data_IF_715954554016
#
_entry.id   IF_715954554016
#
_cell.length_a   1.000
_cell.length_b   1.000
_cell.length_c   1.000
_cell.angle_alpha   90.00
_cell.angle_beta   90.00
_cell.angle_gamma   90.00
#
_symmetry.space_group_name_H-M   'P 1'
#
loop_
_entity.id
_entity.type
_entity.pdbx_description
1 polymer ?
#
# COMPACT_ATOMS: atom_id res chain seq x y z
N UNK A 1 59.13 -5.79 19.41
CA UNK A 1 58.58 -4.46 19.05
C UNK A 1 58.22 -4.21 17.55
N UNK A 2 56.99 -3.77 16.90
CA UNK A 2 55.73 -3.82 17.89
C UNK A 2 54.75 -3.65 16.20
N UNK A 3 53.87 -4.92 16.27
CA UNK A 3 52.72 -5.07 15.74
C UNK A 3 52.10 -3.87 15.70
N UNK A 4 51.40 -3.01 14.30
CA UNK A 4 50.51 -2.09 14.13
C UNK A 4 49.23 -2.40 13.35
N UNK A 5 48.34 -3.33 13.98
CA UNK A 5 46.98 -3.07 13.38
C UNK A 5 46.66 -1.85 12.99
N UNK A 6 46.18 -1.15 12.38
CA UNK A 6 45.22 0.44 11.82
C UNK A 6 43.91 -0.27 11.82
N UNK A 7 43.09 -0.56 12.36
CA UNK A 7 41.46 -0.09 12.75
C UNK A 7 41.27 1.23 12.15
N UNK A 8 40.34 1.18 11.38
CA UNK A 8 39.31 2.35 11.01
C UNK A 8 38.29 2.10 9.43
N UNK A 9 37.05 2.28 9.56
CA UNK A 9 36.09 2.42 10.52
C UNK A 9 35.06 1.74 10.19
N UNK A 10 34.12 0.84 10.56
CA UNK A 10 32.66 0.14 10.22
C UNK A 10 31.76 1.14 10.41
N UNK A 11 31.11 2.20 9.33
CA UNK A 11 30.12 2.67 9.45
C UNK A 11 28.92 1.69 9.20
N UNK A 12 28.07 0.98 10.34
CA UNK A 12 27.25 0.28 10.41
C UNK A 12 25.97 1.37 9.41
N UNK A 13 25.85 1.09 8.45
CA UNK A 13 24.31 2.07 8.03
C UNK A 13 23.36 0.52 7.93
N UNK A 14 22.28 0.99 8.80
CA UNK A 14 21.05 -0.29 9.15
C UNK A 14 21.03 -0.33 8.08
N UNK A 15 20.21 -1.77 7.69
CA UNK A 15 18.68 -1.79 7.07
C UNK A 15 18.31 -1.48 6.12
N UNK A 16 18.22 -2.33 4.93
CA UNK A 16 17.20 -2.03 3.64
C UNK A 16 15.74 -2.21 4.19
N UNK A 17 14.83 -1.04 4.01
CA UNK A 17 12.89 -1.30 4.06
C UNK A 17 12.82 -1.26 2.93
N UNK A 18 11.83 -2.28 2.13
CA UNK A 18 11.21 -2.25 0.92
C UNK A 18 10.02 -1.18 0.70
N UNK A 19 10.20 -0.42 -0.01
CA UNK A 19 9.26 0.64 -0.27
C UNK A 19 8.53 0.17 -1.94
N UNK A 20 7.15 -0.19 -1.56
CA UNK A 20 6.38 -0.66 -2.84
C UNK A 20 4.95 0.30 -3.30
N UNK A 21 4.69 0.98 -3.85
CA UNK A 21 3.65 1.10 -4.29
C UNK A 21 2.93 0.16 -5.39
N UNK A 22 1.93 -0.10 -5.60
CA UNK A 22 1.49 -0.89 -6.36
C UNK A 22 0.27 -0.15 -7.18
N UNK A 23 -0.17 -0.08 -8.55
CA UNK A 23 -0.92 0.35 -8.86
C UNK A 23 -1.95 -0.95 -10.31
N UNK A 24 -3.24 -0.87 -9.79
CA UNK A 24 -3.84 -1.80 -10.59
C UNK A 24 -4.58 -1.03 -11.43
N UNK A 25 -4.73 -1.69 -12.48
CA UNK A 25 -5.85 -1.07 -13.88
C UNK A 25 -6.60 -2.06 -14.76
N UNK A 26 -7.92 -2.64 -15.12
CA UNK A 26 -8.61 -3.81 -15.67
C UNK A 26 -8.17 -3.47 -17.44
N UNK A 27 -8.30 -4.50 -17.76
CA UNK A 27 -8.10 -4.91 -19.32
C UNK A 27 -9.21 -6.04 -19.27
N UNK A 28 -10.65 -5.89 -20.35
CA UNK A 28 -11.58 -6.47 -20.31
C UNK A 28 -11.36 -7.95 -20.91
N UNK A 29 -11.34 -9.03 -20.14
CA UNK A 29 -11.97 -10.36 -20.31
C UNK A 29 -11.31 -11.64 -20.00
N UNK A 30 -12.58 -11.59 -19.29
CA UNK A 30 -12.70 -13.09 -18.43
C UNK A 30 -11.68 -13.87 -17.87
N UNK A 31 -11.32 -14.27 -16.16
CA UNK A 31 -10.17 -14.75 -16.15
C UNK A 31 -9.21 -13.90 -14.81
N UNK A 32 -10.00 -13.81 -13.64
CA UNK A 32 -8.88 -12.59 -13.10
C UNK A 32 -7.48 -11.96 -12.76
N UNK A 33 -6.92 -13.36 -13.66
CA UNK A 33 -5.12 -12.43 -14.14
C UNK A 33 -4.81 -12.73 -15.48
N UNK A 34 -5.93 -12.78 -16.45
CA UNK A 34 -5.26 -12.20 -17.89
C UNK A 34 -5.83 -10.81 -18.48
N UNK A 35 -5.96 -9.65 -17.59
CA UNK A 35 -6.32 -7.98 -17.25
C UNK A 35 -5.41 -7.17 -16.76
N UNK A 36 -5.43 -7.35 -15.36
CA UNK A 36 -4.66 -6.64 -14.45
C UNK A 36 -2.95 -6.26 -15.08
N UNK A 37 -2.91 -4.91 -15.58
CA UNK A 37 -1.79 -3.94 -14.97
C UNK A 37 -1.69 -3.17 -13.96
N UNK A 38 0.13 -3.94 -13.60
CA UNK A 38 0.22 -3.04 -12.37
C UNK A 38 1.41 -1.89 -12.87
N UNK A 39 1.48 -0.77 -12.25
CA UNK A 39 2.31 0.18 -12.75
C UNK A 39 3.14 -0.08 -11.08
N UNK A 40 4.21 0.26 -10.72
CA UNK A 40 5.08 -0.10 -9.87
C UNK A 40 5.99 0.78 -9.56
N UNK A 41 6.19 1.83 -8.46
CA UNK A 41 6.56 2.84 -7.80
C UNK A 41 7.71 2.54 -6.84
N UNK A 42 8.89 2.89 -7.02
CA UNK A 42 10.00 2.39 -6.16
C UNK A 42 11.54 3.41 -6.21
N UNK A 43 11.86 4.40 -5.25
CA UNK A 43 12.49 5.73 -5.22
C UNK A 43 13.86 5.14 -4.95
N UNK A 44 14.08 3.97 -4.56
CA UNK A 44 15.47 3.92 -4.19
C UNK A 44 15.92 2.65 -5.68
N UNK A 45 16.71 2.80 -5.96
CA UNK A 45 17.55 2.31 -7.02
C UNK A 45 18.21 0.70 -6.34
N UNK A 46 18.82 0.44 -5.38
CA UNK A 46 18.84 -0.20 -4.66
C UNK A 46 18.48 -1.45 -4.39
N UNK A 47 17.13 -0.77 -4.18
CA UNK A 47 15.85 -2.07 -3.28
C UNK A 47 15.43 -2.02 -5.11
N UNK A 48 15.35 -1.51 -5.98
CA UNK A 48 14.85 -2.56 -7.67
C UNK A 48 15.64 -2.96 -7.78
N UNK A 49 17.32 -3.05 -7.60
CA UNK A 49 18.53 -3.83 -8.19
C UNK A 49 18.29 -5.16 -7.10
N UNK A 50 18.06 -4.99 -6.23
CA UNK A 50 17.89 -5.77 -4.89
C UNK A 50 17.02 -7.03 -5.37
N UNK A 51 15.76 -6.78 -5.86
CA UNK A 51 14.58 -7.23 -5.86
C UNK A 51 14.37 -8.06 -7.37
N UNK A 52 15.00 -7.19 -7.93
CA UNK A 52 15.48 -7.88 -9.49
C UNK A 52 16.27 -9.05 -9.71
N UNK A 53 17.63 -8.26 -9.08
CA UNK A 53 18.61 -9.89 -8.90
C UNK A 53 18.92 -10.44 -8.24
N UNK A 54 18.36 -10.44 -7.11
CA UNK A 54 18.49 -11.37 -5.97
C UNK A 54 17.08 -12.18 -5.32
N UNK A 55 16.06 -11.57 -5.61
CA UNK A 55 14.72 -12.02 -4.92
C UNK A 55 13.43 -12.46 -5.95
N UNK A 56 14.03 -12.66 -7.48
CA UNK A 56 13.55 -13.33 -8.81
C UNK A 56 12.19 -12.28 -8.96
N UNK A 57 11.49 -10.72 -8.64
CA UNK A 57 11.22 -9.74 -8.95
C UNK A 57 11.82 -10.00 -10.95
N UNK A 58 10.81 -9.69 -11.84
CA UNK A 58 11.08 -10.13 -13.00
C UNK A 58 11.79 -8.66 -13.18
N UNK A 59 12.95 -8.72 -14.02
CA UNK A 59 14.22 -7.53 -14.91
C UNK A 59 13.12 -7.13 -15.81
N UNK A 60 12.35 -8.02 -16.41
CA UNK A 60 12.06 -7.67 -17.82
C UNK A 60 10.91 -6.00 -17.16
N UNK A 61 10.28 -6.24 -16.05
CA UNK A 61 9.14 -5.34 -15.07
C UNK A 61 10.07 -3.20 -15.33
N UNK A 62 11.08 -3.64 -15.44
CA UNK A 62 12.07 -2.37 -15.36
C UNK A 62 11.74 -1.22 -16.06
N UNK A 63 11.51 -0.08 -16.06
CA UNK A 63 11.06 0.97 -16.98
C UNK A 63 12.13 2.09 -17.12
N UNK A 64 12.33 2.49 -17.92
CA UNK A 64 13.07 3.57 -18.40
C UNK A 64 12.42 4.09 -18.07
N UNK A 65 12.99 6.32 -17.96
CA UNK A 65 12.62 6.95 -17.59
C UNK A 65 11.71 7.77 -19.09
N UNK A 66 12.24 6.89 -20.03
CA UNK A 66 10.89 7.70 -21.20
C UNK A 66 9.63 6.60 -21.27
N UNK A 67 9.29 5.49 -20.47
CA UNK A 67 8.42 4.94 -20.80
C UNK A 67 8.57 3.98 -21.31
N UNK A 68 10.02 3.78 -22.01
CA UNK A 68 9.95 2.01 -22.17
C UNK A 68 10.81 0.84 -21.30
N UNK A 69 10.60 -0.10 -21.53
CA UNK A 69 11.37 -1.50 -21.11
C UNK A 69 12.98 -1.22 -21.46
N UNK A 70 13.60 -1.16 -19.94
CA UNK A 70 15.15 -1.43 -20.00
C UNK A 70 15.56 -2.95 -20.49
N UNK A 71 14.55 -3.67 -20.79
CA UNK A 71 14.73 -5.35 -21.55
C UNK A 71 13.67 -5.30 -22.43
N UNK A 72 14.27 -5.97 -23.63
CA UNK A 72 13.36 -5.76 -25.10
C UNK A 72 12.48 -7.16 -24.82
N UNK A 73 13.36 -7.98 -23.97
CA UNK A 73 12.90 -9.61 -24.11
C UNK A 73 12.91 -10.22 -22.46
N UNK A 74 12.23 -10.46 -22.11
CA UNK A 74 11.96 -11.65 -20.96
C UNK A 74 12.87 -12.83 -20.90
N UNK A 75 13.63 -13.31 -19.79
CA UNK A 75 14.88 -13.74 -19.58
C UNK A 75 14.09 -15.60 -19.26
N UNK A 76 14.23 -16.77 -19.99
CA UNK A 76 14.28 -17.48 -19.09
C UNK A 76 13.10 -17.90 -18.05
N UNK A 77 14.12 -17.34 -16.73
CA UNK A 77 13.53 -17.26 -15.33
C UNK A 77 11.94 -16.31 -15.39
N UNK A 78 12.34 -15.62 -15.84
CA UNK A 78 10.85 -15.10 -16.04
C UNK A 78 9.93 -15.48 -16.60
N UNK A 79 10.10 -16.07 -17.59
CA UNK A 79 8.88 -16.77 -18.19
C UNK A 79 8.48 -17.66 -17.55
N UNK A 80 9.07 -18.47 -17.00
CA UNK A 80 8.79 -19.87 -15.90
C UNK A 80 8.31 -19.42 -14.77
N UNK A 81 8.83 -18.34 -14.13
CA UNK A 81 8.31 -18.58 -12.76
C UNK A 81 6.93 -17.30 -12.57
N UNK A 82 7.05 -16.79 -13.95
CA UNK A 82 6.25 -15.65 -13.66
C UNK A 82 4.82 -15.66 -14.70
N UNK A 83 4.89 -16.76 -15.59
CA UNK A 83 3.87 -17.31 -16.17
C UNK A 83 3.09 -16.13 -17.31
N UNK A 84 3.73 -14.89 -17.70
CA UNK A 84 3.35 -14.04 -18.73
C UNK A 84 2.79 -12.90 -17.45
N UNK A 85 2.83 -12.87 -16.45
CA UNK A 85 2.53 -11.51 -15.61
C UNK A 85 3.54 -10.70 -15.68
N UNK A 86 4.85 -10.96 -16.14
CA UNK A 86 5.81 -9.97 -16.08
C UNK A 86 5.69 -9.18 -16.78
N UNK A 87 5.09 -9.56 -18.37
CA UNK A 87 4.70 -8.79 -19.75
C UNK A 87 3.56 -7.20 -18.85
N UNK A 88 3.16 -7.49 -17.66
CA UNK A 88 1.43 -6.36 -17.21
C UNK A 88 2.49 -5.94 -15.94
N UNK A 89 3.68 -6.18 -15.73
CA UNK A 89 4.53 -4.84 -14.51
C UNK A 89 4.87 -4.14 -14.85
N UNK A 90 4.93 -2.92 -14.47
CA UNK A 90 5.69 -1.64 -15.27
C UNK A 90 6.51 -1.47 -13.79
N UNK A 91 7.69 -1.68 -13.65
CA UNK A 91 8.48 -0.79 -12.53
C UNK A 91 9.54 0.35 -12.61
N UNK A 92 8.60 1.61 -12.50
CA UNK A 92 9.48 2.68 -12.30
C UNK A 92 10.28 3.47 -11.49
N UNK A 93 11.49 3.56 -11.54
CA UNK A 93 12.31 4.37 -10.75
C UNK A 93 12.10 5.98 -10.63
N UNK A 94 11.19 5.75 -9.57
CA UNK A 94 10.43 7.49 -9.31
C UNK A 94 10.10 7.80 -8.31
N UNK A 95 10.22 9.11 -7.62
CA UNK A 95 9.11 9.50 -6.56
C UNK A 95 7.61 9.62 -7.12
N UNK A 96 7.08 8.86 -5.64
CA UNK A 96 5.21 8.91 -6.05
C UNK A 96 4.43 9.44 -6.12
N UNK A 97 5.15 10.99 -5.83
CA UNK A 97 4.39 12.55 -6.44
C UNK A 97 4.30 12.92 -7.72
N UNK A 98 6.32 12.73 -7.65
CA UNK A 98 6.21 12.90 -9.01
C UNK A 98 5.60 12.05 -10.34
N UNK A 99 5.99 10.29 -9.89
CA UNK A 99 4.80 9.47 -10.77
C UNK A 99 2.94 10.18 -11.15
N UNK A 100 2.74 9.88 -9.91
CA UNK A 100 1.05 10.28 -9.93
C UNK A 100 0.67 11.73 -10.85
N UNK A 101 1.22 12.87 -10.43
CA UNK A 101 1.25 13.57 -11.03
C UNK A 101 1.77 13.79 -12.82
N UNK A 102 2.44 12.91 -13.11
CA UNK A 102 3.01 13.14 -14.57
C UNK A 102 2.25 12.00 -15.53
N UNK A 103 1.92 10.85 -14.43
CA UNK A 103 0.19 9.87 -15.16
C UNK A 103 -0.66 10.28 -15.53
N UNK A 104 -0.95 9.72 -17.04
CA UNK A 104 -2.36 10.13 -17.45
C UNK A 104 -3.61 9.28 -17.02
N UNK A 105 -3.31 7.75 -16.52
CA UNK A 105 -3.68 6.71 -16.11
C UNK A 105 -4.46 6.76 -14.95
N UNK A 106 -5.54 6.17 -15.49
CA UNK A 106 -6.68 6.11 -14.11
C UNK A 106 -7.03 4.47 -13.40
N UNK A 107 -6.73 4.51 -11.96
CA UNK A 107 -6.46 2.95 -11.76
C UNK A 107 -7.66 3.39 -10.42
N UNK A 108 -7.88 1.77 -10.89
CA UNK A 108 -8.88 0.77 -9.88
C UNK A 108 -8.82 0.88 -8.26
N UNK A 109 -7.05 0.48 -8.28
CA UNK A 109 -6.72 0.01 -7.16
C UNK A 109 -5.24 0.89 -6.79
N UNK A 110 -4.77 1.20 -5.38
CA UNK A 110 -3.76 2.00 -5.39
C UNK A 110 -3.11 1.20 -3.74
N UNK A 111 -1.65 0.64 -3.86
CA UNK A 111 -1.44 0.03 -2.60
C UNK A 111 -0.21 1.22 -2.46
N UNK A 112 -0.75 1.80 -1.19
CA UNK A 112 1.10 2.72 -0.58
C UNK A 112 1.30 1.82 0.47
N UNK A 113 2.67 1.56 0.10
CA UNK A 113 3.41 0.86 1.37
C UNK A 113 4.62 1.94 0.75
N UNK A 114 4.99 3.01 2.14
CA UNK A 114 6.01 4.08 1.54
C UNK A 114 6.61 4.69 2.99
N UNK A 115 6.72 4.07 3.88
CA UNK A 115 7.48 4.78 5.02
C UNK A 115 9.30 4.67 4.99
N UNK A 116 10.01 5.51 5.20
CA UNK A 116 11.34 5.85 4.98
C UNK A 116 12.16 5.01 5.88
N UNK A 117 13.48 5.12 5.67
CA UNK A 117 14.08 4.12 6.65
C UNK A 117 14.16 4.37 8.23
N UNK A 118 13.59 4.97 8.33
CA UNK A 118 13.27 5.53 9.53
C UNK A 118 11.50 5.03 10.82
N UNK A 119 11.11 4.62 9.55
CA UNK A 119 9.70 4.13 9.77
C UNK A 119 8.75 5.16 9.84
N UNK A 120 8.71 6.12 9.14
CA UNK A 120 8.64 7.46 9.13
C UNK A 120 7.34 7.20 7.49
N UNK A 121 5.85 7.58 7.89
CA UNK A 121 4.86 7.67 6.31
C UNK A 121 5.50 9.32 5.96
N UNK A 122 6.05 9.34 4.63
CA UNK A 122 6.16 10.84 4.75
C UNK A 122 4.96 11.78 4.19
N UNK A 123 5.28 12.87 4.96
CA UNK A 123 4.63 13.88 4.99
C UNK A 123 3.50 14.29 4.23
N UNK A 124 4.57 14.41 2.60
CA UNK A 124 4.03 14.85 1.46
C UNK A 124 2.69 13.86 0.88
N UNK A 125 2.76 12.52 1.31
CA UNK A 125 2.23 11.70 1.16
C UNK A 125 1.05 11.08 1.49
N UNK A 126 0.70 12.23 2.59
CA UNK A 126 -0.49 12.09 3.50
C UNK A 126 -1.24 13.60 3.91
N UNK A 127 -0.81 14.76 3.96
CA UNK A 127 -0.86 15.72 4.01
C UNK A 127 -2.34 16.07 3.09
N UNK A 128 -3.37 16.75 3.92
CA UNK A 128 -4.80 17.18 2.88
C UNK A 128 -4.04 17.62 1.02
N UNK A 129 -3.29 18.92 1.64
CA UNK A 129 -3.33 19.90 0.66
C UNK A 129 -1.91 19.50 0.27
N UNK A 130 -1.31 18.00 -0.02
CA UNK A 130 -0.25 17.75 -0.95
C UNK A 130 -0.71 17.52 -2.70
N UNK A 131 0.32 17.96 -2.77
CA UNK A 131 0.19 17.57 -4.69
C UNK A 131 -0.01 16.45 -5.11
N UNK A 132 0.30 15.26 -4.14
CA UNK A 132 0.27 13.82 -4.61
C UNK A 132 -1.03 13.45 -4.02
N UNK A 133 -1.91 13.91 -3.12
CA UNK A 133 -3.07 13.16 -2.74
C UNK A 133 -3.74 13.99 -3.23
N UNK A 134 -4.05 14.92 -3.96
CA UNK A 134 -5.07 15.52 -5.08
C UNK A 134 -4.93 14.62 -6.56
N UNK A 135 -3.45 15.03 -6.89
CA UNK A 135 -3.41 13.96 -8.01
C UNK A 135 -4.00 12.63 -8.17
N UNK A 136 -3.59 11.89 -6.95
CA UNK A 136 -4.37 10.67 -6.48
C UNK A 136 -5.72 10.79 -6.91
N UNK A 137 -6.46 11.13 -5.92
CA UNK A 137 -8.16 11.72 -6.01
C UNK A 137 -8.65 11.82 -7.67
N UNK A 138 -8.28 12.40 -8.69
CA UNK A 138 -8.35 12.21 -9.73
C UNK A 138 -7.58 11.67 -10.45
N UNK A 139 -6.52 10.41 -10.38
CA UNK A 139 -6.62 9.20 -10.84
C UNK A 139 -7.36 7.91 -10.52
N UNK A 140 -7.99 8.47 -9.63
CA UNK A 140 -8.94 7.12 -9.12
C UNK A 140 -9.71 7.17 -9.83
N UNK A 141 -10.13 5.53 -10.16
CA UNK A 141 -11.70 5.45 -10.88
C UNK A 141 -12.99 6.24 -9.74
N UNK A 142 -14.01 7.04 -10.73
CA UNK A 142 -14.52 7.94 -9.99
C UNK A 142 -15.54 6.89 -9.13
N UNK A 143 -16.00 5.75 -9.90
CA UNK A 143 -17.25 4.91 -8.97
C UNK A 143 -16.50 3.40 -8.13
N UNK A 144 -15.43 3.24 -8.19
CA UNK A 144 -15.13 2.24 -7.44
C UNK A 144 -13.62 2.30 -7.34
N UNK A 145 -13.15 3.41 -7.50
CA UNK A 145 -11.44 2.96 -7.24
C UNK A 145 -11.21 3.33 -5.50
N UNK A 146 -10.49 2.63 -5.38
CA UNK A 146 -10.07 2.36 -3.74
C UNK A 146 -8.24 2.34 -3.68
N UNK A 147 -8.04 2.93 -2.28
CA UNK A 147 -6.67 3.12 -2.12
C UNK A 147 -6.65 2.23 -0.58
N UNK A 148 -5.19 1.62 -0.53
CA UNK A 148 -5.12 0.60 0.43
C UNK A 148 -4.14 1.26 0.73
N UNK A 149 -3.56 1.89 2.31
CA UNK A 149 -2.48 2.41 2.86
C UNK A 149 -1.74 1.43 3.96
N UNK A 150 -0.57 1.12 3.56
CA UNK A 150 0.04 0.47 4.90
C UNK A 150 0.14 1.51 5.72
N UNK A 151 -0.52 1.05 7.44
CA UNK A 151 0.27 1.47 8.52
C UNK A 151 0.81 1.24 9.70
N UNK A 152 1.95 1.34 10.09
CA UNK A 152 2.45 0.98 11.28
C UNK A 152 1.97 1.20 12.70
N UNK A 153 1.47 0.44 13.35
CA UNK A 153 0.51 0.95 14.21
C UNK A 153 1.57 1.73 15.31
N UNK A 154 0.68 2.61 15.58
CA UNK A 154 1.61 3.68 16.59
C UNK A 154 1.80 2.88 18.17
N UNK A 155 3.08 2.35 18.20
CA UNK A 155 3.03 1.46 19.78
C UNK A 155 3.42 2.27 20.83
N UNK A 156 3.57 3.55 20.35
CA UNK A 156 4.26 4.03 21.45
C UNK A 156 4.60 5.70 21.39
N UNK A 157 3.16 6.60 21.59
CA UNK A 157 3.46 7.87 22.18
C UNK A 157 3.06 7.79 23.61
N UNK A 158 4.23 7.23 24.75
CA UNK A 158 4.29 7.87 25.93
C UNK A 158 3.05 8.92 26.51
N UNK A 159 1.97 8.76 26.64
CA UNK A 159 0.91 9.60 27.35
C UNK A 159 2.29 11.15 27.82
N UNK A 160 2.28 12.41 27.72
CA UNK A 160 3.41 12.96 28.23
C UNK A 160 3.37 13.14 30.10
N UNK A 161 3.07 12.38 30.71
CA UNK A 161 2.62 11.90 31.59
C UNK A 161 3.03 10.60 32.29
N UNK A 162 3.71 9.74 31.49
CA UNK A 162 4.78 8.93 31.41
C UNK A 162 4.05 7.58 32.64
N UNK A 163 2.92 7.94 32.46
CA UNK A 163 1.95 6.89 33.06
C UNK A 163 2.26 5.18 31.69
N UNK A 164 2.43 4.37 32.79
CA UNK A 164 2.14 3.03 32.13
C UNK A 164 1.06 2.60 31.04
N UNK A 165 0.93 2.13 29.99
CA UNK A 165 0.00 1.92 29.56
C UNK A 165 -1.19 0.41 29.92
N UNK A 166 -2.18 1.48 30.52
CA UNK A 166 -3.39 0.71 31.26
C UNK A 166 -2.78 -0.85 30.67
N UNK A 167 -3.17 -2.29 31.04
CA UNK A 167 -3.77 -3.49 30.30
C UNK A 167 -5.13 -3.55 29.85
N UNK A 168 -6.22 -2.86 29.74
CA UNK A 168 -7.15 -2.16 29.37
C UNK A 168 -7.05 -1.10 27.93
N UNK A 169 -5.94 -0.69 27.73
CA UNK A 169 -5.54 -0.28 26.20
C UNK A 169 -5.45 -1.40 25.35
N UNK A 170 -5.68 -2.69 25.76
CA UNK A 170 -5.03 -3.52 24.74
C UNK A 170 -5.99 -3.94 23.56
N UNK A 171 -6.91 -2.68 23.37
CA UNK A 171 -7.53 -2.78 21.67
C UNK A 171 -7.27 -1.06 21.55
N UNK A 172 -5.54 -0.49 21.04
CA UNK A 172 -5.31 0.55 21.01
C UNK A 172 -5.94 1.00 19.74
N UNK A 173 -6.80 2.28 20.26
CA UNK A 173 -7.23 3.17 19.28
C UNK A 173 -6.03 3.67 18.39
N UNK A 174 -6.10 4.08 17.32
CA UNK A 174 -5.51 4.45 15.87
C UNK A 174 -4.76 5.31 16.87
N UNK A 175 -3.18 5.39 16.84
CA UNK A 175 -2.42 6.74 17.46
C UNK A 175 -3.21 8.28 16.87
N UNK A 176 -2.88 8.88 17.29
CA UNK A 176 -2.58 10.89 16.96
C UNK A 176 -2.75 10.89 15.63
N UNK A 177 -1.42 10.26 15.07
CA UNK A 177 -0.70 10.25 13.76
C UNK A 177 -1.38 9.39 12.54
N UNK A 178 -1.65 8.16 12.57
CA UNK A 178 -2.43 7.13 12.15
C UNK A 178 -4.07 7.68 11.89
N UNK A 179 -4.13 8.57 12.90
CA UNK A 179 -5.74 9.30 13.23
C UNK A 179 -5.62 10.30 11.72
N UNK A 180 -5.06 10.67 12.21
CA UNK A 180 -4.60 11.95 11.09
C UNK A 180 -4.79 11.59 9.41
N UNK A 181 -3.46 10.72 9.32
CA UNK A 181 -3.52 9.98 8.00
C UNK A 181 -4.97 9.55 7.66
N UNK A 182 -5.54 8.72 8.09
CA UNK A 182 -6.86 8.24 8.06
C UNK A 182 -7.83 9.07 7.64
N UNK A 183 -7.82 10.13 8.58
CA UNK A 183 -8.34 11.71 7.60
C UNK A 183 -8.12 11.82 6.71
N UNK A 184 -6.85 12.67 6.69
CA UNK A 184 -6.42 13.24 5.24
C UNK A 184 -7.05 12.61 4.04
N UNK A 185 -6.78 10.78 3.90
CA UNK A 185 -6.78 10.41 2.96
C UNK A 185 -8.49 10.01 2.79
N UNK A 186 -8.94 9.75 3.96
CA UNK A 186 -10.61 9.90 3.56
C UNK A 186 -11.37 10.87 2.79
N UNK A 187 -10.42 12.15 3.54
CA UNK A 187 -11.42 13.08 2.84
C UNK A 187 -10.98 13.84 1.68
N UNK A 188 -10.01 13.50 1.41
CA UNK A 188 -9.31 14.13 -0.06
C UNK A 188 -10.00 12.71 -1.50
N UNK A 189 -9.96 11.91 -1.06
CA UNK A 189 -9.97 10.41 -2.03
C UNK A 189 -11.28 10.03 -1.72
N UNK A 190 -12.10 9.95 -0.42
CA UNK A 190 -13.41 9.74 -0.96
C UNK A 190 -14.37 10.81 -1.83
N UNK A 191 -14.37 11.44 -1.90
CA UNK A 191 -14.79 12.00 -3.08
C UNK A 191 -16.71 13.17 -2.26
N UNK A 192 -16.83 13.94 -3.12
CA UNK A 192 -18.15 14.10 -2.69
C UNK A 192 -19.25 13.32 -2.67
N UNK A 193 -18.65 11.72 -3.20
CA UNK A 193 -19.26 10.52 -3.58
C UNK A 193 -19.56 10.11 -2.23
N UNK A 194 -20.28 8.95 -1.87
CA UNK A 194 -20.72 8.43 -0.61
C UNK A 194 -19.96 7.40 -0.32
N UNK A 195 -18.27 7.59 -0.72
CA UNK A 195 -16.77 6.62 -0.45
C UNK A 195 -16.81 6.83 1.50
N UNK A 196 -16.19 5.39 2.03
CA UNK A 196 -16.05 4.94 3.17
C UNK A 196 -14.90 4.58 3.29
N UNK A 197 -14.16 5.11 4.24
CA UNK A 197 -12.70 4.78 4.71
C UNK A 197 -12.91 3.91 6.24
N UNK A 198 -12.08 2.34 6.02
CA UNK A 198 -11.94 1.95 7.28
C UNK A 198 -10.92 1.10 7.18
N UNK A 199 -10.33 1.23 8.82
CA UNK A 199 -8.97 0.33 8.62
C UNK A 199 -9.46 -1.29 9.35
N UNK A 200 -8.18 -1.88 8.78
CA UNK A 200 -8.63 -3.68 9.70
C UNK A 200 -6.32 -3.91 9.62
N UNK A 201 -6.77 -3.89 11.52
CA UNK A 201 -5.67 -4.20 11.96
C UNK A 201 -4.85 -5.38 12.07
N UNK A 202 -3.91 -5.52 12.02
CA UNK A 202 -3.02 -7.31 12.29
C UNK A 202 -2.50 -6.90 13.19
N UNK A 203 -3.13 -7.40 14.84
CA UNK A 203 -2.15 -6.99 15.67
C UNK A 203 -0.93 -7.64 16.45
N UNK A 204 -0.58 -8.86 15.71
CA UNK A 204 0.20 -9.75 15.81
C UNK A 204 1.53 -9.13 15.15
N UNK A 205 1.54 -8.55 14.02
CA UNK A 205 2.51 -7.79 13.15
C UNK A 205 2.47 -6.35 13.14
N UNK A 206 1.91 -5.54 14.42
CA UNK A 206 1.94 -4.60 14.66
C UNK A 206 1.69 -3.08 13.11
N UNK A 207 0.65 -3.66 12.80
CA UNK A 207 0.18 -3.49 11.41
C UNK A 207 -1.33 -2.84 11.12
N UNK A 208 -1.83 -1.52 10.51
CA UNK A 208 -3.03 -1.32 10.29
C UNK A 208 -2.87 -1.51 8.67
N UNK A 209 -4.02 -1.97 8.11
CA UNK A 209 -3.81 -1.15 6.55
C UNK A 209 -5.81 -0.12 6.86
N UNK A 210 -5.62 0.67 6.00
CA UNK A 210 -6.48 2.16 6.04
C UNK A 210 -6.77 1.86 4.39
N UNK A 211 -8.37 1.58 4.40
CA UNK A 211 -9.14 1.79 3.04
C UNK A 211 -9.84 2.46 2.98
N UNK A 212 -9.65 3.31 1.74
CA UNK A 212 -10.63 4.52 1.13
C UNK A 212 -11.33 4.06 0.54
N UNK A 213 -12.72 3.51 -0.28
CA UNK A 213 -13.08 3.22 -1.35
C UNK A 213 -14.40 3.95 -1.80
N UNK A 214 -14.11 4.30 -2.58
CA UNK A 214 -15.79 4.93 -3.74
C UNK A 214 -16.78 3.88 -3.98
N UNK A 215 -16.69 2.75 -3.87
CA UNK A 215 -17.35 1.77 -4.19
C UNK A 215 -18.31 1.22 -3.42
N UNK A 216 -18.72 1.90 -2.36
CA UNK A 216 -19.87 2.03 -1.43
C UNK A 216 -20.73 2.95 -1.37
N UNK A 217 -21.06 3.14 -2.90
CA UNK A 217 -21.99 4.37 -3.27
C UNK A 217 -23.64 3.82 -2.17
N UNK A 218 -24.21 4.96 -1.41
CA UNK A 218 -25.47 4.81 -0.87
C UNK A 218 -26.25 5.80 -1.89
N UNK A 219 -27.60 4.99 -1.58
CA UNK A 219 -28.74 5.95 -2.09
C UNK A 219 -28.99 6.90 -1.30
N UNK A 220 -29.03 6.84 0.22
CA UNK A 220 -29.10 7.80 0.86
C UNK A 220 -28.98 7.65 2.56
N UNK A 221 -27.90 8.21 3.23
CA UNK A 221 -27.25 8.27 4.30
C UNK A 221 -25.98 8.29 5.44
N UNK A 222 -25.74 8.61 6.28
CA UNK A 222 -24.20 8.20 6.98
C UNK A 222 -24.26 6.93 6.41
N UNK A 223 -23.11 6.07 6.46
CA UNK A 223 -22.60 4.75 6.35
C UNK A 223 -22.64 3.47 7.76
N UNK A 224 -23.35 3.23 8.19
CA UNK A 224 -23.92 2.28 8.89
C UNK A 224 -22.37 1.64 9.51
N UNK A 225 -22.18 1.46 10.20
CA UNK A 225 -20.30 0.50 10.26
C UNK A 225 -21.00 -0.84 10.32
N UNK A 226 -22.04 -1.43 10.59
CA UNK A 226 -22.31 -3.17 10.56
C UNK A 226 -22.78 -3.17 9.95
N UNK A 227 -23.74 -2.50 8.84
CA UNK A 227 -23.50 -2.80 7.08
C UNK A 227 -22.41 -2.91 6.46
N UNK A 228 -21.64 -2.13 6.72
CA UNK A 228 -20.49 -2.55 5.71
C UNK A 228 -19.52 -3.57 6.53
N UNK A 229 -19.51 -3.18 7.28
CA UNK A 229 -18.68 -4.95 7.93
C UNK A 229 -19.14 -6.03 7.69
N UNK A 230 -20.56 -6.40 7.83
CA UNK A 230 -21.62 -7.40 7.18
C UNK A 230 -21.30 -7.77 5.53
N UNK A 231 -21.17 -6.74 4.86
CA UNK A 231 -20.87 -6.69 3.85
C UNK A 231 -19.84 -6.98 3.48
N UNK A 232 -18.50 -6.77 3.65
CA UNK A 232 -17.17 -7.20 3.74
C UNK A 232 -17.32 -8.30 4.09
N UNK A 233 -17.77 -8.91 4.65
CA UNK A 233 -17.65 -10.21 5.46
C UNK A 233 -18.47 -11.11 4.46
N UNK A 234 -19.49 -11.07 3.92
CA UNK A 234 -20.09 -11.70 2.86
C UNK A 234 -19.01 -11.58 1.56
N UNK A 235 -18.53 -10.68 0.93
CA UNK A 235 -17.94 -10.62 0.10
C UNK A 235 -16.01 -11.46 -0.01
N UNK A 236 -16.03 -11.26 1.50
CA UNK A 236 -14.72 -12.16 2.14
C UNK A 236 -15.12 -13.65 1.67
N UNK A 237 -15.76 -14.37 1.93
CA UNK A 237 -16.51 -15.66 2.45
C UNK A 237 -16.53 -16.32 1.05
N UNK A 238 -17.17 -15.17 -0.66
CA UNK A 238 -17.29 -15.52 -1.51
C UNK A 238 -15.53 -15.59 -2.48
N UNK A 239 -14.79 -14.40 -1.89
CA UNK A 239 -13.53 -14.15 -2.41
C UNK A 239 -12.89 -15.54 -2.28
N UNK A 240 -12.99 -16.01 -0.88
CA UNK A 240 -12.49 -17.13 -0.01
C UNK A 240 -12.48 -18.36 -1.07
N UNK A 241 -14.19 -18.50 -1.08
CA UNK A 241 -14.10 -19.54 -2.00
C UNK A 241 -13.55 -19.73 -3.67
N UNK A 242 -14.13 -18.55 -4.53
CA UNK A 242 -13.37 -17.93 -5.48
C UNK A 242 -12.31 -18.37 -5.68
N UNK A 243 -10.82 -18.02 -4.98
CA UNK A 243 -9.84 -17.40 -5.74
C UNK A 243 -8.69 -18.95 -4.17
N UNK A 244 -9.65 -19.73 -3.82
CA UNK A 244 -9.25 -20.87 -3.07
C UNK A 244 -7.77 -20.56 -2.57
N UNK A 245 -8.48 -19.46 -1.33
CA UNK A 245 -7.23 -18.71 -0.82
C UNK A 245 -6.48 -19.72 0.22
N UNK A 246 -5.12 -19.63 0.37
CA UNK A 246 -4.48 -20.52 1.63
C UNK A 246 -4.91 -19.64 2.99
N UNK A 247 -5.87 -18.80 3.60
CA UNK A 247 -5.82 -18.43 4.24
C UNK A 247 -6.90 -17.54 4.40
N UNK A 248 -8.17 -17.34 5.82
CA UNK A 248 -9.45 -16.61 5.55
C UNK A 248 -9.04 -15.25 5.76
N UNK A 249 -9.01 -14.34 4.96
CA UNK A 249 -9.51 -12.93 5.99
C UNK A 249 -10.39 -12.74 6.43
N UNK A 250 -11.22 -13.46 6.40
CA UNK A 250 -12.55 -13.16 7.26
C UNK A 250 -12.09 -12.81 9.22
N UNK A 251 -11.12 -13.57 9.70
CA UNK A 251 -10.95 -13.23 11.27
C UNK A 251 -9.71 -11.99 11.41
N UNK A 252 -9.70 -11.62 10.44
CA UNK A 252 -9.16 -9.93 10.37
C UNK A 252 -10.23 -8.79 10.48
N UNK A 253 -11.02 -9.17 9.09
CA UNK A 253 -12.06 -8.02 9.23
C UNK A 253 -13.15 -7.96 10.57
N UNK A 254 -13.63 -9.23 11.17
CA UNK A 254 -13.86 -9.40 12.28
C UNK A 254 -13.53 -8.54 13.36
N UNK A 255 -12.00 -8.92 13.75
CA UNK A 255 -11.41 -8.16 15.14
C UNK A 255 -11.27 -7.06 14.80
N UNK A 256 -10.46 -6.72 13.67
CA UNK A 256 -9.77 -5.42 13.59
C UNK A 256 -10.47 -4.08 12.71
N UNK A 257 -11.30 -4.59 12.23
CA UNK A 257 -12.43 -3.37 11.69
C UNK A 257 -12.82 -2.75 12.41
N UNK A 258 -12.45 -0.82 12.11
CA UNK A 258 -12.67 0.45 12.47
C UNK A 258 -13.30 1.20 11.39
N UNK A 259 -14.52 1.70 11.05
CA UNK A 259 -14.83 2.63 10.26
C UNK A 259 -14.39 4.60 10.79
N UNK A 260 -13.50 4.75 10.16
CA UNK A 260 -12.86 6.19 9.80
C UNK A 260 -14.26 6.91 9.74
N UNK A 261 -13.81 7.84 10.93
CA UNK A 261 -14.97 9.01 10.72
C UNK A 261 -14.67 10.45 9.90
#
# INVERSE_FOLDING_TARGET
>A
MTSHVNMKTQHHRSSSEFKRMKFTGQGQRSGFSKGVVVDIVEIDPLVISASTQAMGFPRLSVMTPLGDRVHSKPDLIDEVFWKGIHERLFLHESDAEKFILDTTRIYDMVFVDAYDGEDIFPRKLWDPESPFLHALEKRLHPEHGAVVVNLHADSGILGGDGSAPSVLDGILPMGKYVSRVCRAYKNVLAGKSSGIAFTVSAPWVCNASLVVSRGFRRHNGIPDRDMVLNRLISKSLELDTMMNLPFSCLQYIKRGFILVD
#
